data_IF_477481546883
#
_entry.id   IF_477481546883
#
_cell.length_a   1.000
_cell.length_b   1.000
_cell.length_c   1.000
_cell.angle_alpha   90.00
_cell.angle_beta   90.00
_cell.angle_gamma   90.00
#
_symmetry.space_group_name_H-M   'P 1'
#
loop_
_entity.id
_entity.type
_entity.pdbx_description
1 polymer ?
#
# COMPACT_ATOMS: atom_id res chain seq x y z
N UNK A 1 -22.64 27.99 -9.87
CA UNK A 1 -21.59 26.59 -10.55
C UNK A 1 -19.87 26.89 -10.78
N UNK A 2 -19.26 27.92 -11.16
CA UNK A 2 -18.41 28.15 -11.46
C UNK A 2 -17.25 27.77 -10.30
N UNK A 3 -18.04 28.84 -8.96
CA UNK A 3 -17.19 28.77 -7.50
C UNK A 3 -17.02 27.41 -7.09
N UNK A 4 -18.55 26.24 -7.36
CA UNK A 4 -18.72 24.91 -6.93
C UNK A 4 -17.09 24.24 -7.90
N UNK A 5 -17.09 24.56 -9.32
CA UNK A 5 -15.72 23.54 -9.67
C UNK A 5 -14.58 23.83 -9.66
N UNK A 6 -14.51 25.60 -8.63
CA UNK A 6 -13.45 26.23 -8.79
C UNK A 6 -13.07 25.21 -7.16
N UNK A 7 -13.89 25.37 -6.45
CA UNK A 7 -13.55 24.21 -4.84
C UNK A 7 -13.31 23.06 -5.54
N UNK A 8 -13.88 22.49 -5.92
CA UNK A 8 -13.31 21.08 -6.79
C UNK A 8 -12.16 20.30 -6.95
N UNK A 9 -11.90 21.52 -7.68
CA UNK A 9 -10.38 21.96 -8.55
C UNK A 9 -9.21 22.04 -7.22
N UNK A 10 -9.74 22.90 -6.56
CA UNK A 10 -8.84 23.36 -5.28
C UNK A 10 -8.81 22.13 -4.20
N UNK A 11 -9.79 21.85 -3.57
CA UNK A 11 -9.67 20.19 -3.24
C UNK A 11 -9.01 19.08 -3.33
N UNK A 12 -9.12 19.04 -4.70
CA UNK A 12 -8.38 17.97 -5.59
C UNK A 12 -6.88 18.64 -5.69
N UNK A 13 -6.42 19.70 -5.42
CA UNK A 13 -4.84 19.86 -5.34
C UNK A 13 -4.38 19.97 -3.84
N UNK A 14 -5.13 20.32 -3.04
CA UNK A 14 -5.11 20.14 -1.47
C UNK A 14 -4.63 18.83 -0.93
N UNK A 15 -5.81 18.07 -1.68
CA UNK A 15 -5.36 16.59 -1.52
C UNK A 15 -4.02 15.84 -2.02
N UNK A 16 -3.38 16.37 -3.39
CA UNK A 16 -2.18 16.13 -3.84
C UNK A 16 -1.24 16.48 -2.61
N UNK A 17 -1.13 17.15 -1.59
CA UNK A 17 0.23 18.01 -0.76
C UNK A 17 0.06 17.58 0.58
N UNK A 18 -0.68 17.14 0.99
CA UNK A 18 -0.49 16.26 2.46
C UNK A 18 -0.15 15.01 2.49
N UNK A 19 1.14 15.09 3.42
CA UNK A 19 1.64 13.65 3.90
C UNK A 19 1.17 13.54 5.43
N UNK A 20 0.24 14.01 5.99
CA UNK A 20 0.04 13.92 7.36
C UNK A 20 -0.70 14.33 7.44
N UNK A 21 -2.54 13.54 7.97
CA UNK A 21 -3.14 14.59 8.67
C UNK A 21 -3.35 13.93 10.05
N UNK A 22 -3.01 15.80 10.48
CA UNK A 22 -3.46 15.58 12.36
C UNK A 22 -5.03 15.90 12.66
N UNK A 23 -5.28 14.78 13.36
CA UNK A 23 -6.60 14.87 14.14
C UNK A 23 -6.65 14.18 15.72
N UNK A 24 -6.68 15.63 16.55
CA UNK A 24 -6.66 15.63 18.21
C UNK A 24 -5.24 15.36 18.21
N UNK A 25 -4.41 15.50 17.57
CA UNK A 25 -2.87 15.46 18.12
C UNK A 25 -2.50 13.48 17.63
N UNK A 26 -3.48 13.23 17.07
CA UNK A 26 -2.74 11.69 16.78
C UNK A 26 -2.60 11.72 15.07
N UNK A 27 -0.79 11.40 14.70
CA UNK A 27 -0.62 11.78 13.49
C UNK A 27 -0.55 10.39 12.39
N UNK A 28 -1.75 11.15 12.01
CA UNK A 28 -1.87 9.69 10.77
C UNK A 28 -1.17 9.67 9.64
N UNK A 29 0.00 8.40 9.56
CA UNK A 29 0.89 8.55 8.53
C UNK A 29 -0.28 8.77 6.88
N UNK A 30 0.22 9.06 5.84
CA UNK A 30 -0.44 9.29 4.67
C UNK A 30 0.65 9.39 3.78
N UNK A 31 1.00 8.54 2.61
CA UNK A 31 1.77 8.62 1.64
C UNK A 31 2.11 7.30 1.04
N UNK A 32 3.18 7.17 0.25
CA UNK A 32 4.26 6.15 -0.05
C UNK A 32 5.02 5.55 0.93
N UNK A 33 4.65 3.95 0.68
CA UNK A 33 5.20 2.81 1.77
C UNK A 33 6.05 2.06 0.71
N UNK A 34 7.22 1.46 1.44
CA UNK A 34 8.20 0.28 0.73
C UNK A 34 7.31 -1.17 1.68
N UNK A 35 7.21 -1.88 0.68
CA UNK A 35 6.63 -3.13 1.31
C UNK A 35 7.69 -4.22 0.99
N UNK A 36 8.35 -4.75 1.64
CA UNK A 36 9.28 -6.07 1.46
C UNK A 36 8.61 -7.22 2.00
N UNK A 37 8.15 -8.62 1.38
CA UNK A 37 7.70 -10.04 1.71
C UNK A 37 9.05 -10.68 1.16
N UNK A 38 9.11 -11.45 1.75
CA UNK A 38 10.06 -13.01 1.51
C UNK A 38 9.66 -13.51 0.40
N UNK A 39 9.87 -14.33 -0.43
CA UNK A 39 9.01 -15.07 -1.05
C UNK A 39 9.55 -16.31 -1.22
N UNK A 40 11.10 -16.48 -0.99
CA UNK A 40 11.85 -17.97 -1.07
C UNK A 40 13.00 -17.40 -0.73
N UNK A 41 13.52 -18.64 0.41
CA UNK A 41 14.42 -18.67 0.73
C UNK A 41 15.69 -19.32 0.15
N UNK A 42 16.83 -18.79 -0.02
CA UNK A 42 18.12 -18.94 -0.51
C UNK A 42 19.22 -19.88 -0.03
N UNK A 43 19.89 -20.84 -0.32
CA UNK A 43 20.71 -21.58 0.66
C UNK A 43 21.92 -20.92 0.94
N UNK A 44 22.58 -20.99 1.86
CA UNK A 44 23.24 -20.52 3.09
C UNK A 44 24.99 -20.69 2.20
N UNK A 45 25.09 -20.00 0.68
CA UNK A 45 26.91 -20.40 0.40
C UNK A 45 27.13 -18.95 0.27
N UNK A 46 28.45 -19.33 0.05
CA UNK A 46 29.21 -17.88 0.17
C UNK A 46 28.90 -16.47 -1.50
N UNK A 47 28.32 -17.82 -2.04
CA UNK A 47 27.37 -16.36 -3.14
C UNK A 47 26.41 -15.71 -2.46
N UNK A 48 25.37 -16.17 -1.86
CA UNK A 48 24.42 -15.60 -1.27
C UNK A 48 24.83 -15.00 0.07
N UNK A 49 26.27 -15.09 0.58
CA UNK A 49 26.48 -14.48 1.99
C UNK A 49 26.64 -12.49 1.62
N UNK A 50 26.24 -12.00 2.60
CA UNK A 50 26.72 -10.39 2.82
C UNK A 50 27.88 -10.29 2.96
N UNK A 51 28.33 -8.91 3.11
CA UNK A 51 29.74 -8.76 3.51
C UNK A 51 29.79 -9.01 5.06
N UNK A 52 28.84 -8.60 5.97
CA UNK A 52 28.68 -8.75 7.60
C UNK A 52 28.34 -10.23 7.76
N UNK A 53 28.40 -11.33 6.72
CA UNK A 53 28.09 -12.93 6.82
C UNK A 53 26.84 -13.60 7.15
N UNK A 54 25.66 -12.83 6.89
CA UNK A 54 24.15 -13.06 6.80
C UNK A 54 24.23 -13.59 5.34
N UNK A 55 22.81 -13.88 5.51
CA UNK A 55 22.48 -14.27 3.88
C UNK A 55 21.26 -13.79 3.25
N UNK A 56 21.14 -13.41 2.43
CA UNK A 56 20.44 -12.88 1.63
C UNK A 56 19.43 -14.40 0.96
N UNK A 57 17.81 -13.59 1.09
CA UNK A 57 16.63 -14.72 0.63
C UNK A 57 15.90 -13.59 -0.84
N UNK A 58 14.94 -14.52 -1.41
CA UNK A 58 14.64 -13.61 -2.18
C UNK A 58 13.11 -12.90 -1.99
N UNK A 59 13.17 -11.37 -2.09
CA UNK A 59 12.10 -11.05 -1.88
C UNK A 59 11.18 -10.26 -3.23
N UNK A 60 10.10 -10.25 -2.69
CA UNK A 60 8.95 -9.46 -3.93
C UNK A 60 9.04 -8.14 -3.08
N UNK A 61 9.49 -6.98 -4.12
CA UNK A 61 9.26 -5.27 -3.44
C UNK A 61 8.49 -4.62 -4.08
N UNK A 62 7.68 -3.89 -3.03
CA UNK A 62 6.54 -2.72 -4.25
C UNK A 62 7.01 -1.58 -3.59
N UNK A 63 6.11 -0.71 -3.77
CA UNK A 63 5.73 0.89 -3.30
C UNK A 63 4.23 0.50 -3.09
N UNK A 64 3.43 1.18 -2.64
CA UNK A 64 1.89 1.47 -2.32
C UNK A 64 1.60 2.73 -1.54
N UNK A 65 0.81 3.65 -2.02
CA UNK A 65 0.23 5.07 -1.50
C UNK A 65 -0.71 3.70 -0.47
N UNK A 66 -0.30 4.14 1.06
CA UNK A 66 -1.37 3.86 2.07
C UNK A 66 -1.63 5.01 3.50
N UNK A 67 -2.59 4.32 3.86
CA UNK A 67 -3.31 5.17 4.95
C UNK A 67 -3.50 4.50 6.19
N UNK A 68 -2.59 5.09 6.99
CA UNK A 68 -2.40 5.00 8.66
C UNK A 68 -1.93 3.10 8.72
N UNK A 69 -0.55 2.81 7.99
CA UNK A 69 0.12 1.49 7.35
C UNK A 69 -1.04 0.57 6.79
N UNK A 70 -2.48 0.94 7.10
CA UNK A 70 -3.28 -0.43 6.96
C UNK A 70 -3.93 -0.58 5.71
N UNK A 71 -4.50 0.63 5.03
CA UNK A 71 -5.20 0.77 4.12
C UNK A 71 -4.37 0.91 2.61
N UNK A 72 -4.01 0.36 1.67
CA UNK A 72 -3.21 0.33 0.46
C UNK A 72 -4.15 1.03 -0.58
N UNK A 73 -3.93 1.81 -0.81
CA UNK A 73 -4.94 2.54 -2.10
C UNK A 73 -4.54 2.01 -3.32
N UNK A 74 -3.37 1.89 -3.89
CA UNK A 74 -2.82 1.83 -5.04
C UNK A 74 -1.22 1.47 -5.33
N UNK A 75 -1.25 0.83 -5.95
CA UNK A 75 0.66 0.38 -6.18
C UNK A 75 1.11 1.92 -6.73
N UNK A 76 1.93 2.01 -6.40
CA UNK A 76 2.73 3.20 -7.07
C UNK A 76 3.99 3.18 -7.99
N UNK A 77 4.87 1.76 -7.27
CA UNK A 77 5.81 0.70 -7.79
C UNK A 77 5.66 -0.41 -8.30
N UNK A 78 5.27 -0.98 -9.65
CA UNK A 78 4.84 -2.23 -9.71
C UNK A 78 5.75 -3.21 -9.14
N UNK A 79 5.47 -4.59 -8.36
CA UNK A 79 6.38 -5.19 -7.69
C UNK A 79 7.11 -5.90 -8.92
N UNK A 80 8.65 -6.20 -7.77
CA UNK A 80 9.90 -7.04 -8.54
C UNK A 80 10.51 -7.40 -7.59
N UNK A 81 11.33 -8.47 -8.19
CA UNK A 81 11.74 -9.10 -7.28
C UNK A 81 13.57 -9.23 -6.52
N UNK A 82 13.68 -8.91 -5.41
CA UNK A 82 15.23 -8.23 -4.74
C UNK A 82 15.68 -9.46 -4.38
N UNK A 83 17.02 -9.13 -3.48
CA UNK A 83 17.58 -9.93 -2.52
C UNK A 83 17.40 -8.99 -1.59
N UNK A 84 17.28 -9.76 -0.52
CA UNK A 84 16.36 -9.77 0.87
C UNK A 84 17.36 -10.04 1.99
N UNK A 85 18.33 -9.49 2.77
CA UNK A 85 18.51 -9.83 4.25
C UNK A 85 17.46 -9.41 5.68
N UNK A 86 17.00 -10.29 5.73
CA UNK A 86 16.02 -9.89 6.69
C UNK A 86 17.05 -9.47 8.73
N UNK A 87 18.25 -10.23 8.72
CA UNK A 87 18.95 -9.82 9.80
C UNK A 87 19.63 -8.08 9.69
N UNK A 88 19.37 -7.77 8.34
CA UNK A 88 19.90 -6.17 8.12
C UNK A 88 18.83 -5.52 7.75
N UNK A 89 17.87 -6.27 8.00
CA UNK A 89 16.15 -5.02 7.40
C UNK A 89 16.83 -4.71 5.95
N UNK A 90 17.69 -4.97 5.06
CA UNK A 90 18.49 -4.60 3.97
C UNK A 90 17.79 -5.39 2.57
N UNK A 91 17.49 -4.26 1.51
CA UNK A 91 16.72 -5.47 0.23
C UNK A 91 18.36 -4.83 -0.93
N UNK A 92 18.95 -5.93 -1.93
CA UNK A 92 19.98 -5.58 -2.98
C UNK A 92 18.61 -5.67 -4.37
N UNK A 93 19.41 -4.66 -5.20
CA UNK A 93 19.08 -4.81 -5.99
C UNK A 93 19.70 -5.68 -7.06
N UNK A 94 18.80 -6.56 -7.84
CA UNK A 94 19.65 -7.67 -8.63
C UNK A 94 19.12 -7.19 -10.11
N UNK A 95 20.17 -7.41 -10.82
CA UNK A 95 20.15 -7.37 -12.27
C UNK A 95 19.32 -8.34 -13.09
N UNK A 96 18.90 -8.01 -13.89
CA UNK A 96 17.99 -9.31 -14.60
C UNK A 96 19.57 -10.61 -14.86
N UNK A 97 20.17 -10.62 -15.26
CA UNK A 97 20.77 -11.72 -15.08
C UNK A 97 21.44 -12.42 -13.69
N UNK A 98 21.49 -11.77 -12.89
CA UNK A 98 21.68 -12.25 -11.17
C UNK A 98 20.31 -12.68 -11.08
N UNK A 99 18.94 -12.10 -11.13
CA UNK A 99 17.64 -12.71 -11.19
C UNK A 99 17.18 -13.89 -12.05
N UNK A 100 17.91 -14.06 -12.84
CA UNK A 100 17.69 -15.18 -13.86
C UNK A 100 18.37 -16.55 -13.68
N UNK A 101 19.62 -16.13 -13.29
CA UNK A 101 20.50 -17.25 -12.81
C UNK A 101 19.80 -17.87 -11.24
N UNK A 102 20.07 -16.84 -10.75
CA UNK A 102 19.33 -17.37 -8.93
C UNK A 102 17.73 -18.22 -9.31
N UNK A 103 17.01 -17.35 -10.50
CA UNK A 103 15.88 -18.50 -10.49
C UNK A 103 16.26 -19.91 -11.02
N UNK A 104 16.83 -20.06 -11.83
CA UNK A 104 17.18 -21.21 -12.71
C UNK A 104 17.74 -22.08 -11.45
N UNK A 105 19.04 -21.47 -10.71
CA UNK A 105 19.54 -22.73 -10.09
C UNK A 105 18.94 -23.16 -8.83
N UNK A 106 18.02 -22.18 -8.38
CA UNK A 106 17.24 -22.62 -6.96
C UNK A 106 15.61 -23.33 -7.49
N UNK A 107 15.39 -23.74 -9.12
CA UNK A 107 14.10 -23.55 -9.36
C UNK A 107 13.22 -23.11 -8.97
N UNK A 108 13.25 -21.97 -9.16
CA UNK A 108 12.20 -20.85 -8.94
C UNK A 108 11.52 -20.32 -10.15
N UNK A 109 9.75 -20.23 -9.94
CA UNK A 109 9.05 -19.55 -10.73
C UNK A 109 9.39 -18.44 -10.49
N UNK A 110 9.95 -17.47 -11.07
CA UNK A 110 9.59 -15.48 -11.10
C UNK A 110 8.32 -15.18 -11.03
N UNK A 111 7.55 -15.80 -11.89
CA UNK A 111 6.29 -14.49 -12.39
C UNK A 111 5.41 -15.11 -11.17
N UNK A 112 5.88 -16.82 -10.55
CA UNK A 112 4.88 -16.62 -9.49
C UNK A 112 5.02 -16.35 -8.29
N UNK A 113 6.34 -16.23 -7.94
CA UNK A 113 7.16 -15.25 -6.39
C UNK A 113 6.59 -13.94 -6.73
N UNK A 114 6.68 -12.66 -7.88
CA UNK A 114 6.47 -11.53 -8.06
C UNK A 114 4.91 -11.03 -7.87
N UNK A 115 4.44 -11.66 -6.94
CA UNK A 115 3.17 -11.15 -6.73
C UNK A 115 3.16 -10.40 -5.41
N UNK A 116 2.02 -9.32 -5.61
CA UNK A 116 1.39 -8.48 -4.49
C UNK A 116 0.48 -9.28 -4.13
N UNK A 117 -0.15 -9.64 -2.27
CA UNK A 117 -1.25 -9.77 -1.63
C UNK A 117 -2.28 -9.24 -2.36
N UNK A 118 -3.04 -9.97 -1.88
CA UNK A 118 -4.65 -9.72 -2.76
C UNK A 118 -5.10 -8.11 -2.13
N UNK A 119 -5.14 -8.21 -0.70
CA UNK A 119 -5.15 -7.11 -0.46
C UNK A 119 -4.59 -5.70 -0.39
N UNK A 120 -3.04 -5.35 -0.61
CA UNK A 120 -2.60 -4.62 -1.66
C UNK A 120 -2.86 -4.30 -2.68
N UNK A 121 -3.33 -5.38 -3.75
CA UNK A 121 -3.67 -4.85 -4.84
C UNK A 121 -4.97 -4.46 -5.25
N UNK A 122 -5.78 -4.81 -4.31
CA UNK A 122 -7.36 -4.73 -4.39
C UNK A 122 -7.96 -4.24 -3.34
N UNK A 123 -8.21 -4.86 -1.90
CA UNK A 123 -8.53 -4.59 -1.10
C UNK A 123 -8.49 -3.13 -0.55
N UNK A 124 -7.85 -2.53 -0.18
CA UNK A 124 -7.42 -1.67 0.50
C UNK A 124 -8.43 -0.27 0.01
N UNK A 125 -8.55 -0.15 -1.68
CA UNK A 125 -9.17 0.21 -2.29
C UNK A 125 -11.04 -0.22 -2.39
N UNK A 126 -11.17 -1.07 -2.36
CA UNK A 126 -12.88 -1.90 -1.69
C UNK A 126 -13.20 -1.32 -0.30
N UNK A 127 -12.41 -1.47 0.87
CA UNK A 127 -12.45 -0.80 2.08
C UNK A 127 -12.63 0.79 2.34
N UNK A 128 -11.67 1.48 1.18
CA UNK A 128 -11.83 2.85 0.95
C UNK A 128 -13.34 2.90 0.65
N UNK A 129 -13.25 2.48 -0.84
CA UNK A 129 -15.09 2.64 -1.48
C UNK A 129 -16.46 2.51 0.21
N UNK A 130 -16.18 1.61 0.65
CA UNK A 130 -16.70 1.17 1.72
C UNK A 130 -16.92 2.21 2.74
N UNK A 131 -16.33 2.93 2.91
CA UNK A 131 -15.57 4.29 4.05
C UNK A 131 -16.39 5.31 3.47
N UNK A 132 -16.37 5.77 1.74
CA UNK A 132 -17.06 6.73 1.24
C UNK A 132 -18.52 6.57 1.36
N UNK A 133 -18.79 5.03 1.07
CA UNK A 133 -20.51 5.12 0.81
C UNK A 133 -21.04 5.18 2.32
N UNK A 134 -20.69 4.65 3.58
CA UNK A 134 -20.84 4.96 4.87
C UNK A 134 -21.25 6.62 5.16
N UNK A 135 -19.60 7.02 4.72
CA UNK A 135 -20.14 8.49 5.00
C UNK A 135 -20.94 9.19 4.05
N UNK A 136 -21.10 9.38 3.11
CA UNK A 136 -22.63 9.87 2.40
C UNK A 136 -24.10 9.04 2.84
N UNK A 137 -23.92 7.72 3.14
CA UNK A 137 -25.52 7.68 3.92
C UNK A 137 -25.53 7.93 5.41
N UNK A 138 -24.38 8.64 6.25
CA UNK A 138 -24.36 9.09 7.55
C UNK A 138 -25.05 10.84 7.39
N UNK A 139 -24.75 11.37 5.90
CA UNK A 139 -24.67 12.42 5.68
C UNK A 139 -26.22 12.81 4.93
N UNK A 140 -27.22 11.68 5.23
CA UNK A 140 -28.80 11.66 4.79
C UNK A 140 -29.42 12.13 5.84
N UNK A 141 -30.01 13.88 5.66
CA UNK A 141 -30.84 13.84 6.74
C UNK A 141 -31.66 12.83 6.58
N UNK A 142 -32.25 12.55 8.06
CA UNK A 142 -33.40 11.37 8.05
C UNK A 142 -35.14 12.33 7.71
N UNK A 143 -35.90 11.96 7.85
CA UNK A 143 -37.25 12.19 7.31
C UNK A 143 -37.67 12.72 8.87
N UNK A 144 -37.87 14.67 8.42
CA UNK A 144 -38.63 14.50 9.47
C UNK A 144 -40.20 14.39 9.91
N UNK A 145 -40.62 13.76 11.07
CA UNK A 145 -41.74 13.34 11.19
C UNK A 145 -42.67 14.39 11.44
N UNK A 146 -43.48 14.43 10.98
CA UNK A 146 -44.51 15.62 10.84
C UNK A 146 -45.02 15.68 12.05
N UNK A 147 -45.15 16.61 13.00
CA UNK A 147 -45.43 17.07 14.35
C UNK A 147 -46.93 17.30 14.11
N UNK A 148 -48.55 16.53 13.88
CA UNK A 148 -49.68 17.20 14.13
C UNK A 148 -49.59 17.93 15.14
N UNK A 149 -50.28 19.68 14.97
CA UNK A 149 -50.71 19.97 16.26
C UNK A 149 -51.64 19.61 16.96
N UNK A 150 -51.53 19.98 18.20
CA UNK A 150 -53.06 19.26 18.84
C UNK A 150 -53.49 20.29 19.10
N UNK A 151 -54.43 20.27 19.12
CA UNK A 151 -55.32 21.46 18.97
C UNK A 151 -56.25 21.80 20.55
N UNK A 152 -55.49 22.41 21.33
CA UNK A 152 -55.90 22.61 22.92
C UNK A 152 -57.24 23.52 23.04
#
# INVERSE_FOLDING_TARGET
MKHLKFLFALGGILFLSCQTVSARGLKIPFGDREVLTKVADLPDTEEYQTDDGNYIDLATFHQEFNIAYILPLYIEKEPRLVGYCEKEDTYYELTEEQLATILKENNLDGEKLNKVGFYSRYGGKAVGLLIIALIIWGCIPGKKKEVKPVEV
#
